data_IF_378353214985
#
_entry.id   IF_378353214985
#
_cell.length_a   1.000
_cell.length_b   1.000
_cell.length_c   1.000
_cell.angle_alpha   90.00
_cell.angle_beta   90.00
_cell.angle_gamma   90.00
#
_symmetry.space_group_name_H-M   'P 1'
#
loop_
_entity.id
_entity.type
_entity.pdbx_description
1 polymer ?
#
# COMPACT_ATOMS: atom_id res chain seq x y z
N UNK A 1 -8.89 -26.31 15.71
CA UNK A 1 -10.11 -25.99 16.51
C UNK A 1 -10.47 -24.80 16.18
N UNK A 2 -11.68 -24.64 15.37
CA UNK A 2 -11.97 -22.98 14.53
C UNK A 2 -12.95 -22.59 15.64
N UNK A 3 -12.46 -21.39 16.20
CA UNK A 3 -13.70 -20.59 17.84
C UNK A 3 -14.45 -20.08 16.68
N UNK A 4 -15.67 -20.70 16.38
CA UNK A 4 -16.68 -20.20 16.19
C UNK A 4 -17.38 -19.45 17.09
N UNK A 5 -18.11 -18.01 17.14
CA UNK A 5 -18.40 -17.05 18.25
C UNK A 5 -19.84 -18.30 18.15
N UNK A 6 -19.48 -18.47 19.79
CA UNK A 6 -20.55 -19.23 20.37
C UNK A 6 -22.25 -18.62 20.26
N UNK A 7 -22.28 -17.58 19.75
CA UNK A 7 -23.61 -16.41 19.03
C UNK A 7 -23.07 -16.22 17.74
N UNK A 8 -23.73 -16.57 16.83
CA UNK A 8 -23.56 -16.19 15.11
C UNK A 8 -24.26 -14.91 15.41
N UNK A 9 -25.00 -14.70 15.66
CA UNK A 9 -25.59 -12.95 15.98
C UNK A 9 -25.58 -12.00 16.52
N UNK A 10 -24.02 -12.02 16.93
CA UNK A 10 -23.53 -10.93 17.78
C UNK A 10 -23.17 -9.70 17.29
N UNK A 11 -22.90 -9.90 16.08
CA UNK A 11 -22.60 -8.44 14.79
C UNK A 11 -23.83 -8.18 14.24
N UNK A 12 -25.21 -8.76 13.88
CA UNK A 12 -26.44 -8.55 13.74
C UNK A 12 -27.17 -7.61 15.03
N UNK A 13 -27.00 -8.20 16.69
CA UNK A 13 -27.27 -7.94 17.92
C UNK A 13 -26.89 -6.22 17.30
N UNK A 14 -25.88 -5.48 17.32
CA UNK A 14 -25.08 -4.76 17.20
C UNK A 14 -25.96 -3.23 16.37
N UNK A 15 -26.64 -4.15 15.59
CA UNK A 15 -27.50 -3.02 14.51
C UNK A 15 -28.97 -2.82 14.63
N UNK A 16 -29.70 -4.01 15.80
CA UNK A 16 -30.74 -3.55 16.28
C UNK A 16 -30.17 -2.58 17.21
N UNK A 17 -31.46 -1.79 16.96
CA UNK A 17 -31.27 -0.94 18.61
C UNK A 17 -32.30 -1.60 19.80
N UNK A 18 -31.44 -0.84 20.53
CA UNK A 18 -32.30 -2.03 22.28
C UNK A 18 -33.28 -1.58 21.94
N UNK A 19 -34.68 -2.98 22.49
CA UNK A 19 -35.36 -1.88 22.58
C UNK A 19 -35.76 -1.08 23.78
N UNK A 20 -34.87 -0.81 24.23
CA UNK A 20 -35.38 0.63 24.95
C UNK A 20 -34.91 1.89 24.15
N UNK A 21 -33.77 1.78 23.41
CA UNK A 21 -34.00 3.09 22.83
C UNK A 21 -34.80 3.18 21.85
N UNK A 22 -35.00 2.11 21.14
CA UNK A 22 -36.44 2.54 20.34
C UNK A 22 -37.89 2.45 20.78
N UNK A 23 -38.09 2.52 22.55
CA UNK A 23 -39.00 2.54 22.91
C UNK A 23 -38.88 4.15 24.06
N UNK A 24 -37.23 4.49 23.82
CA UNK A 24 -36.78 5.78 24.17
C UNK A 24 -37.26 6.88 23.03
N UNK A 25 -37.10 6.60 21.71
CA UNK A 25 -37.42 7.10 20.46
C UNK A 25 -38.92 7.50 19.98
N UNK A 26 -39.60 6.54 20.48
CA UNK A 26 -40.63 6.69 20.25
C UNK A 26 -41.72 7.34 21.05
N UNK A 27 -41.16 7.44 22.51
CA UNK A 27 -41.70 7.94 23.63
C UNK A 27 -41.17 9.83 23.24
N UNK A 28 -40.21 10.16 22.69
CA UNK A 28 -39.42 11.69 22.34
C UNK A 28 -40.78 12.00 21.22
N UNK A 29 -40.74 10.98 20.40
CA UNK A 29 -41.88 11.27 19.54
C UNK A 29 -43.37 11.70 19.56
N UNK A 30 -43.80 10.87 20.55
CA UNK A 30 -45.05 10.98 21.90
C UNK A 30 -44.78 12.03 22.31
N UNK A 31 -43.98 11.96 23.04
CA UNK A 31 -43.72 13.20 23.86
C UNK A 31 -43.92 14.81 23.41
N UNK A 32 -44.28 14.99 22.07
CA UNK A 32 -44.17 16.16 21.14
C UNK A 32 -45.90 15.96 20.65
N UNK A 33 -46.18 15.27 20.64
CA UNK A 33 -47.48 14.85 20.33
C UNK A 33 -48.58 15.13 21.10
N UNK A 34 -49.51 16.67 20.66
CA UNK A 34 -50.44 17.06 21.89
C UNK A 34 -51.53 16.48 22.33
N UNK A 35 -51.74 15.06 22.16
CA UNK A 35 -52.80 14.23 22.10
C UNK A 35 -52.36 13.21 23.12
N UNK A 36 -50.95 13.14 23.36
CA UNK A 36 -50.18 12.15 24.20
C UNK A 36 -49.85 12.83 25.30
N UNK A 37 -49.48 14.52 25.45
CA UNK A 37 -49.20 14.80 26.38
C UNK A 37 -50.44 15.12 27.05
N UNK A 38 -51.63 15.33 26.42
CA UNK A 38 -52.85 16.01 27.00
C UNK A 38 -53.56 14.77 28.29
N UNK A 39 -53.34 13.63 27.42
CA UNK A 39 -53.42 12.47 28.25
C UNK A 39 -53.00 12.48 29.39
N UNK A 40 -51.33 12.32 29.38
CA UNK A 40 -50.56 12.47 30.49
C UNK A 40 -50.97 13.64 31.74
N UNK A 41 -51.26 14.58 30.93
CA UNK A 41 -51.49 15.96 32.09
C UNK A 41 -53.24 14.95 32.83
N UNK A 42 -54.13 14.78 31.59
CA UNK A 42 -55.39 14.43 32.73
C UNK A 42 -55.20 13.16 33.42
N UNK A 43 -53.99 12.35 33.61
CA UNK A 43 -53.73 11.54 34.52
C UNK A 43 -53.55 12.15 36.24
N UNK A 44 -52.33 12.97 35.45
CA UNK A 44 -51.50 13.45 36.21
C UNK A 44 -52.14 14.39 37.66
N UNK A 45 -53.48 15.61 36.60
CA UNK A 45 -54.13 16.66 37.46
C UNK A 45 -55.63 15.63 38.24
N UNK A 46 -55.31 16.19 39.49
CA UNK A 46 -56.15 15.66 40.23
C UNK A 46 -57.85 16.22 39.76
N UNK A 47 -57.81 17.45 40.03
CA UNK A 47 -59.04 18.50 39.04
C UNK A 47 -58.61 19.43 37.70
N UNK A 48 -59.13 18.51 37.09
CA UNK A 48 -59.19 19.49 35.95
C UNK A 48 -59.94 20.65 34.88
N UNK A 49 -60.94 20.97 36.05
CA UNK A 49 -61.60 21.72 35.60
C UNK A 49 -61.72 23.23 36.94
N UNK A 50 -60.25 23.04 37.50
CA UNK A 50 -60.06 24.43 38.19
C UNK A 50 -59.05 24.92 36.92
N UNK A 51 -59.34 27.02 37.06
CA UNK A 51 -59.33 27.67 36.39
C UNK A 51 -57.63 27.68 35.94
N UNK A 52 -56.27 27.49 37.30
CA UNK A 52 -54.77 26.75 37.13
C UNK A 52 -54.67 25.56 35.94
N UNK A 53 -55.32 25.00 36.09
CA UNK A 53 -55.18 23.64 35.57
C UNK A 53 -55.40 24.03 33.82
N UNK A 54 -56.62 25.01 33.54
CA UNK A 54 -57.45 25.08 32.24
C UNK A 54 -55.62 25.87 31.72
N UNK A 55 -55.45 26.91 32.31
CA UNK A 55 -54.38 27.62 31.80
C UNK A 55 -53.04 26.87 31.41
N UNK A 56 -52.95 26.23 32.86
CA UNK A 56 -51.81 25.15 32.33
C UNK A 56 -51.90 23.96 30.80
N UNK A 57 -52.93 23.99 30.89
CA UNK A 57 -53.04 22.71 29.67
C UNK A 57 -53.47 23.82 28.23
N UNK A 58 -53.87 24.96 28.14
CA UNK A 58 -53.71 26.27 27.06
C UNK A 58 -52.05 26.27 26.74
N UNK A 59 -51.43 26.25 27.74
CA UNK A 59 -50.44 26.98 27.43
C UNK A 59 -49.41 25.60 26.96
N UNK A 60 -49.21 24.83 27.65
CA UNK A 60 -48.88 23.39 27.25
C UNK A 60 -49.41 23.19 25.71
N UNK A 61 -50.95 23.36 25.17
CA UNK A 61 -51.09 23.12 23.87
C UNK A 61 -50.38 23.83 22.76
N UNK A 62 -50.12 25.52 23.24
CA UNK A 62 -49.36 26.43 22.54
C UNK A 62 -48.18 26.11 22.36
N UNK A 63 -47.25 25.47 23.63
CA UNK A 63 -46.07 24.77 23.24
C UNK A 63 -45.76 23.77 22.51
N UNK A 64 -46.85 22.70 22.52
CA UNK A 64 -46.91 21.54 21.69
C UNK A 64 -47.14 21.92 20.19
N UNK A 65 -47.95 23.22 19.87
CA UNK A 65 -48.48 23.50 18.51
C UNK A 65 -47.20 24.37 17.75
N UNK A 66 -46.38 25.15 18.86
CA UNK A 66 -45.42 25.99 18.63
C UNK A 66 -44.26 24.95 18.03
N UNK A 67 -43.52 23.89 18.55
CA UNK A 67 -42.88 22.84 18.50
C UNK A 67 -42.65 22.23 17.07
N UNK A 68 -44.12 21.98 16.95
CA UNK A 68 -44.62 21.01 15.50
C UNK A 68 -44.64 22.10 14.43
N UNK A 69 -44.49 23.32 14.05
CA UNK A 69 -44.24 24.27 13.37
C UNK A 69 -43.03 24.46 13.36
N UNK A 70 -41.86 24.89 14.38
CA UNK A 70 -41.04 25.13 14.12
C UNK A 70 -40.06 23.69 13.54
N UNK A 71 -40.38 22.52 13.84
CA UNK A 71 -40.32 21.19 13.39
C UNK A 71 -40.15 21.27 12.01
N UNK A 72 -41.52 21.33 11.38
CA UNK A 72 -42.16 21.60 9.62
C UNK A 72 -41.22 22.53 9.63
N UNK A 73 -41.00 23.93 9.81
CA UNK A 73 -40.30 24.88 9.05
C UNK A 73 -38.94 24.25 8.99
N UNK A 74 -37.90 24.04 10.16
CA UNK A 74 -36.70 23.38 9.82
C UNK A 74 -36.48 22.19 8.73
N UNK A 75 -37.48 21.36 8.81
CA UNK A 75 -37.23 20.50 7.69
C UNK A 75 -37.36 20.73 6.55
N UNK A 76 -38.96 21.87 6.41
CA UNK A 76 -38.74 22.38 5.17
C UNK A 76 -37.03 23.14 4.21
N UNK A 77 -37.05 24.32 5.30
CA UNK A 77 -35.18 24.52 5.05
C UNK A 77 -35.03 23.93 4.85
N UNK A 78 -34.44 22.64 5.55
CA UNK A 78 -33.30 21.68 5.39
C UNK A 78 -33.31 20.92 3.76
N UNK A 79 -34.81 20.65 3.45
CA UNK A 79 -35.35 20.20 1.98
C UNK A 79 -35.06 20.95 0.96
N UNK A 80 -35.13 22.55 1.17
CA UNK A 80 -34.90 23.58 0.25
C UNK A 80 -33.81 23.88 0.25
N UNK A 81 -33.07 23.51 1.19
CA UNK A 81 -31.40 23.57 1.08
C UNK A 81 -30.70 22.22 0.38
N UNK A 82 -30.85 21.41 0.48
CA UNK A 82 -30.51 20.02 -0.01
C UNK A 82 -30.88 20.21 -1.38
N UNK A 83 -32.40 20.37 -1.61
CA UNK A 83 -32.31 20.44 -3.03
C UNK A 83 -31.23 21.88 -4.01
N UNK A 84 -31.02 22.93 -3.28
CA UNK A 84 -30.59 24.18 -4.09
C UNK A 84 -28.77 23.57 -4.13
N UNK A 85 -28.68 22.94 -3.44
CA UNK A 85 -27.40 22.24 -3.16
C UNK A 85 -27.44 21.13 -4.22
N UNK A 86 -28.06 20.29 -4.56
CA UNK A 86 -28.33 19.66 -5.46
C UNK A 86 -28.79 19.75 -7.21
N UNK A 87 -29.54 21.23 -7.05
CA UNK A 87 -29.71 22.09 -8.44
C UNK A 87 -28.35 22.54 -8.35
N UNK A 88 -27.68 23.37 -7.76
CA UNK A 88 -26.51 23.70 -7.87
C UNK A 88 -25.29 22.74 -8.35
N UNK A 89 -24.95 21.59 -8.03
CA UNK A 89 -24.40 20.74 -8.99
C UNK A 89 -24.67 19.89 -10.11
N UNK A 90 -26.17 19.99 -10.08
CA UNK A 90 -26.84 18.84 -11.29
C UNK A 90 -26.75 20.44 -12.38
N UNK A 91 -27.30 21.08 -11.70
CA UNK A 91 -27.36 22.36 -13.33
C UNK A 91 -26.75 22.75 -13.64
N UNK A 92 -25.09 22.86 -12.77
CA UNK A 92 -24.05 23.05 -13.23
C UNK A 92 -23.26 22.47 -14.44
N UNK A 93 -23.66 21.01 -13.81
CA UNK A 93 -23.30 19.75 -14.68
C UNK A 93 -24.18 19.84 -16.40
N UNK A 94 -25.75 19.82 -15.83
CA UNK A 94 -26.61 19.67 -16.44
C UNK A 94 -26.25 20.86 -18.36
N UNK A 95 -26.31 22.12 -17.45
CA UNK A 95 -26.41 23.17 -18.66
C UNK A 95 -24.78 23.13 -19.57
N UNK A 96 -23.68 22.37 -18.36
CA UNK A 96 -22.41 22.75 -19.39
C UNK A 96 -21.81 21.25 -20.27
N UNK A 97 -22.90 20.31 -20.08
CA UNK A 97 -22.87 18.90 -20.22
C UNK A 97 -23.30 18.46 -21.39
N UNK A 98 -23.25 18.55 -22.71
CA UNK A 98 -24.23 18.52 -24.02
C UNK A 98 -24.40 17.44 -23.73
N UNK A 99 -25.45 16.99 -23.72
CA UNK A 99 -26.29 15.32 -24.02
C UNK A 99 -25.51 14.97 -25.50
N UNK A 100 -25.05 13.68 -25.08
CA UNK A 100 -23.97 12.50 -26.32
C UNK A 100 -25.15 12.58 -26.98
N UNK A 101 -25.44 13.54 -28.20
CA UNK A 101 -26.52 12.82 -29.48
C UNK A 101 -25.64 12.73 -30.57
N UNK A 102 -26.31 11.50 -31.27
CA UNK A 102 -25.53 11.13 -32.62
C UNK A 102 -25.60 12.11 -33.28
N UNK A 103 -25.35 12.83 -34.08
CA UNK A 103 -25.46 13.74 -35.13
C UNK A 103 -25.17 12.76 -36.42
N UNK A 104 -26.55 12.61 -36.88
CA UNK A 104 -27.04 12.24 -38.29
C UNK A 104 -26.13 13.14 -39.50
N UNK A 105 -25.61 12.61 -40.52
CA UNK A 105 -24.88 13.60 -40.92
C UNK A 105 -26.35 14.21 -42.02
N UNK A 106 -25.66 15.88 -41.76
CA UNK A 106 -26.29 16.75 -42.46
C UNK A 106 -27.95 16.41 -43.42
N UNK A 107 -28.93 17.34 -42.89
CA UNK A 107 -29.69 17.80 -43.77
C UNK A 107 -28.91 19.39 -44.19
N UNK A 108 -29.29 19.87 -45.24
CA UNK A 108 -28.95 21.21 -45.48
C UNK A 108 -28.98 22.43 -44.95
N UNK A 109 -29.65 22.72 -43.72
CA UNK A 109 -30.01 23.77 -42.48
C UNK A 109 -29.66 23.10 -41.45
N UNK A 110 -29.01 25.26 -41.14
CA UNK A 110 -28.04 25.07 -39.80
C UNK A 110 -28.66 24.78 -38.95
N UNK A 111 -30.30 24.79 -38.77
CA UNK A 111 -30.83 24.26 -37.37
C UNK A 111 -31.32 23.27 -37.46
N UNK A 112 -31.04 22.65 -36.47
CA UNK A 112 -31.48 20.86 -36.02
C UNK A 112 -32.67 21.11 -35.21
N UNK A 113 -33.42 20.92 -35.48
CA UNK A 113 -34.66 20.46 -34.39
C UNK A 113 -34.69 19.12 -33.72
N UNK A 114 -34.48 19.48 -32.30
CA UNK A 114 -34.57 17.99 -31.55
C UNK A 114 -35.44 17.35 -31.47
N UNK A 115 -35.77 15.77 -32.44
CA UNK A 115 -36.94 15.11 -31.50
C UNK A 115 -36.92 14.51 -30.46
N UNK A 116 -37.71 14.25 -30.26
CA UNK A 116 -38.27 13.94 -28.96
C UNK A 116 -37.57 12.11 -28.94
N UNK A 117 -37.74 11.54 -29.28
CA UNK A 117 -36.65 10.29 -29.53
C UNK A 117 -35.06 10.17 -29.95
N UNK A 118 -34.60 11.75 -30.35
CA UNK A 118 -32.96 12.08 -30.55
C UNK A 118 -32.63 12.50 -28.79
N UNK A 119 -33.29 13.13 -28.22
CA UNK A 119 -33.59 13.22 -26.66
C UNK A 119 -33.23 12.07 -25.80
N UNK A 120 -34.05 11.03 -26.48
CA UNK A 120 -33.92 9.28 -25.40
C UNK A 120 -32.94 8.69 -26.13
N UNK A 121 -32.76 8.94 -27.40
CA UNK A 121 -31.78 8.21 -27.53
C UNK A 121 -30.11 8.62 -26.90
N UNK A 122 -30.16 9.98 -26.48
CA UNK A 122 -29.01 10.85 -25.50
C UNK A 122 -28.64 10.46 -24.35
N UNK A 123 -29.85 10.73 -23.52
CA UNK A 123 -30.30 9.69 -22.29
C UNK A 123 -29.67 8.89 -22.44
N UNK A 124 -30.16 8.11 -22.91
CA UNK A 124 -29.81 6.41 -22.96
C UNK A 124 -28.14 6.10 -23.31
N UNK A 125 -27.60 7.14 -24.30
CA UNK A 125 -26.11 6.86 -24.53
C UNK A 125 -25.83 7.44 -23.02
N UNK A 126 -25.81 8.35 -22.59
CA UNK A 126 -25.50 8.58 -21.47
C UNK A 126 -25.28 8.02 -19.98
N UNK A 127 -26.68 7.49 -19.71
CA UNK A 127 -26.75 5.83 -18.82
C UNK A 127 -25.78 5.13 -19.67
N UNK A 128 -25.14 4.71 -20.07
CA UNK A 128 -24.50 3.64 -20.38
C UNK A 128 -22.91 4.37 -20.57
N UNK A 129 -22.34 5.34 -20.54
CA UNK A 129 -21.64 5.32 -20.40
C UNK A 129 -21.08 6.23 -18.83
N UNK A 130 -22.06 6.30 -17.93
CA UNK A 130 -21.76 6.02 -16.49
C UNK A 130 -22.19 5.15 -15.53
N UNK A 131 -23.20 4.06 -16.46
CA UNK A 131 -22.32 2.61 -16.18
C UNK A 131 -21.47 1.97 -16.74
N UNK A 132 -20.63 2.30 -17.97
CA UNK A 132 -19.24 2.06 -17.91
C UNK A 132 -18.14 2.33 -17.41
N UNK A 133 -18.19 4.00 -16.45
CA UNK A 133 -17.86 4.90 -15.95
C UNK A 133 -17.25 3.84 -14.63
N UNK A 134 -18.76 3.47 -13.98
CA UNK A 134 -18.74 2.19 -13.07
C UNK A 134 -18.02 1.34 -12.62
N UNK A 135 -18.02 0.71 -14.01
CA UNK A 135 -17.97 -0.62 -14.25
C UNK A 135 -16.05 -0.48 -14.17
N UNK A 136 -16.15 0.38 -14.64
CA UNK A 136 -14.22 0.78 -14.86
C UNK A 136 -13.53 1.26 -13.39
N UNK A 137 -14.80 1.66 -12.43
CA UNK A 137 -13.77 2.11 -11.53
C UNK A 137 -14.08 1.18 -10.68
N UNK A 138 -14.65 -0.71 -10.99
CA UNK A 138 -14.95 -1.29 -9.83
C UNK A 138 -13.69 -2.77 -10.15
N UNK A 139 -13.43 -1.98 -11.84
CA UNK A 139 -12.29 -3.07 -12.26
C UNK A 139 -10.95 -2.59 -11.74
N UNK A 140 -10.84 -0.99 -12.02
CA UNK A 140 -9.51 -0.30 -11.45
C UNK A 140 -9.39 -0.85 -9.60
N UNK A 141 -10.52 -0.92 -8.93
CA UNK A 141 -10.90 -1.30 -7.81
C UNK A 141 -10.34 -3.09 -7.32
N UNK A 142 -10.52 -3.77 -7.85
CA UNK A 142 -10.23 -5.10 -8.31
C UNK A 142 -9.13 -5.87 -8.47
N UNK A 143 -8.32 -4.70 -9.73
CA UNK A 143 -6.60 -4.98 -9.89
C UNK A 143 -6.16 -3.82 -9.06
N UNK A 144 -6.55 -3.23 -8.31
CA UNK A 144 -5.38 -2.52 -7.28
C UNK A 144 -5.57 -3.77 -6.27
N UNK A 145 -6.28 -4.43 -5.67
CA UNK A 145 -6.55 -5.49 -4.31
C UNK A 145 -5.86 -6.74 -5.22
N UNK A 146 -5.93 -7.26 -6.61
CA UNK A 146 -4.40 -8.00 -7.29
C UNK A 146 -3.39 -7.30 -6.92
N UNK A 147 -2.94 -6.10 -7.46
CA UNK A 147 -1.73 -5.84 -7.49
C UNK A 147 -1.16 -6.00 -5.74
N UNK A 148 -2.14 -5.38 -4.60
CA UNK A 148 -1.67 -5.36 -3.17
C UNK A 148 -1.19 -6.90 -3.15
N UNK A 149 -2.53 -7.74 -3.34
CA UNK A 149 -1.68 -9.24 -2.89
C UNK A 149 -0.44 -9.49 -4.03
N UNK A 150 -0.42 -9.82 -4.63
CA UNK A 150 0.39 -10.38 -5.54
C UNK A 150 2.07 -9.41 -4.89
N UNK A 151 1.96 -8.18 -4.87
CA UNK A 151 3.04 -7.65 -4.03
C UNK A 151 3.82 -8.04 -2.48
N UNK A 152 2.48 -8.38 -1.91
CA UNK A 152 2.55 -8.99 -0.58
C UNK A 152 3.24 -10.57 -0.89
N UNK A 153 2.73 -11.08 -1.79
CA UNK A 153 3.26 -12.71 -2.47
C UNK A 153 4.88 -12.49 -2.66
N UNK A 154 5.10 -11.32 -3.27
CA UNK A 154 6.64 -11.31 -3.96
C UNK A 154 7.41 -11.17 -2.80
N UNK A 155 6.73 -10.05 -1.45
CA UNK A 155 7.85 -10.00 -0.69
C UNK A 155 8.25 -10.73 0.12
N UNK A 156 7.27 -12.00 0.72
CA UNK A 156 7.47 -13.34 0.81
C UNK A 156 8.92 -14.23 0.14
N UNK A 157 8.54 -14.21 -0.96
CA UNK A 157 9.32 -14.97 -1.71
C UNK A 157 10.81 -14.30 -1.64
N UNK A 158 10.89 -13.05 -1.53
CA UNK A 158 11.67 -12.19 -1.34
C UNK A 158 12.54 -12.45 -0.49
N UNK A 159 11.94 -12.20 0.82
CA UNK A 159 12.11 -12.40 2.35
C UNK A 159 12.85 -13.80 2.63
N UNK A 160 11.78 -15.40 2.07
CA UNK A 160 12.98 -16.25 1.77
C UNK A 160 13.74 -16.47 1.25
N UNK A 161 13.91 -16.29 -0.14
CA UNK A 161 15.18 -16.37 -0.87
C UNK A 161 16.40 -15.63 -0.33
N UNK A 162 16.04 -14.20 0.65
CA UNK A 162 17.04 -13.57 1.08
C UNK A 162 17.18 -14.56 2.95
N UNK A 163 16.50 -15.20 3.45
CA UNK A 163 17.19 -16.14 4.88
C UNK A 163 17.52 -17.18 4.37
N UNK A 164 17.14 -17.94 3.22
CA UNK A 164 17.85 -18.91 2.66
C UNK A 164 19.91 -18.62 1.90
N UNK A 165 19.69 -17.40 1.49
CA UNK A 165 21.25 -16.97 1.66
C UNK A 165 21.21 -16.65 2.35
N UNK A 166 20.82 -15.99 3.74
CA UNK A 166 21.38 -16.09 4.52
C UNK A 166 22.17 -17.30 5.95
N UNK A 167 21.35 -17.91 5.91
CA UNK A 167 21.69 -19.27 6.16
C UNK A 167 23.11 -19.95 5.59
N UNK A 168 22.48 -20.02 3.92
CA UNK A 168 23.99 -20.27 2.91
C UNK A 168 25.09 -19.40 3.56
N UNK A 169 25.14 -18.31 3.71
CA UNK A 169 26.41 -17.36 3.98
C UNK A 169 26.86 -17.51 5.96
N UNK A 170 26.11 -17.80 6.43
CA UNK A 170 26.51 -18.68 7.79
C UNK A 170 27.18 -19.89 7.51
N UNK A 171 26.70 -21.05 7.18
CA UNK A 171 26.78 -22.29 7.13
C UNK A 171 28.81 -22.03 6.23
N UNK A 172 28.50 -21.29 5.20
CA UNK A 172 29.97 -20.97 4.38
C UNK A 172 31.22 -20.03 5.31
N UNK A 173 31.00 -19.50 6.30
CA UNK A 173 31.61 -18.56 7.33
C UNK A 173 32.10 -19.74 8.31
N UNK A 174 30.89 -20.30 8.86
CA UNK A 174 31.49 -21.57 9.95
C UNK A 174 32.59 -22.75 9.41
N UNK A 175 32.03 -23.10 7.78
CA UNK A 175 33.04 -23.93 7.11
C UNK A 175 34.38 -23.60 7.07
N UNK A 176 34.13 -21.99 6.82
CA UNK A 176 35.80 -21.44 6.57
C UNK A 176 36.54 -21.01 7.96
N UNK A 177 35.45 -20.81 8.89
CA UNK A 177 36.33 -20.63 10.10
C UNK A 177 36.98 -21.93 10.39
N UNK A 178 36.23 -23.08 10.40
CA UNK A 178 36.84 -24.31 11.02
C UNK A 178 38.14 -25.15 9.99
N UNK A 179 38.20 -24.26 8.59
CA UNK A 179 39.33 -25.08 8.07
C UNK A 179 40.40 -23.67 8.18
N UNK A 180 40.24 -22.76 8.77
CA UNK A 180 41.19 -21.86 9.43
C UNK A 180 41.58 -22.11 10.80
N UNK A 181 41.01 -22.40 11.57
CA UNK A 181 41.77 -23.31 13.20
C UNK A 181 42.29 -24.54 12.56
N UNK A 182 41.62 -25.36 11.61
CA UNK A 182 42.56 -26.08 11.12
C UNK A 182 44.30 -26.07 10.41
N UNK A 183 44.05 -24.76 9.64
CA UNK A 183 45.37 -24.83 9.27
C UNK A 183 46.15 -23.76 10.34
N UNK A 184 45.52 -23.56 11.16
CA UNK A 184 46.64 -22.66 12.71
C UNK A 184 46.84 -23.84 13.20
N UNK A 185 46.09 -24.75 13.67
CA UNK A 185 46.45 -26.11 14.39
C UNK A 185 47.91 -26.58 13.30
N UNK A 186 47.71 -26.62 12.31
CA UNK A 186 48.79 -27.51 11.86
C UNK A 186 49.52 -26.58 11.51
N UNK A 187 49.78 -25.35 11.33
CA UNK A 187 51.00 -24.58 11.45
C UNK A 187 51.81 -24.41 12.76
N UNK A 188 51.01 -24.40 14.02
CA UNK A 188 51.26 -24.57 15.30
C UNK A 188 52.19 -25.81 15.42
N UNK A 189 51.55 -27.00 15.44
CA UNK A 189 52.17 -28.35 15.28
C UNK A 189 53.82 -28.17 14.20
N UNK A 190 53.50 -27.82 13.08
CA UNK A 190 55.18 -27.41 12.27
C UNK A 190 56.07 -26.71 12.92
N UNK A 191 55.53 -25.46 13.96
CA UNK A 191 56.55 -24.88 14.67
C UNK A 191 57.07 -25.12 15.91
N UNK A 192 55.77 -26.36 16.69
CA UNK A 192 56.66 -27.17 17.92
C UNK A 192 57.77 -27.85 17.30
N UNK A 193 57.53 -28.74 16.00
CA UNK A 193 58.65 -30.12 15.55
C UNK A 193 59.76 -28.73 15.00
N UNK A 194 59.47 -28.05 14.67
CA UNK A 194 60.82 -26.55 14.08
C UNK A 194 61.57 -26.74 15.52
N UNK A 195 60.55 -26.10 16.42
CA UNK A 195 61.87 -25.85 17.88
C UNK A 195 61.87 -27.06 18.20
N UNK A 196 61.61 -27.87 18.55
CA UNK A 196 61.94 -29.52 18.83
C UNK A 196 63.33 -29.79 18.14
N UNK A 197 63.58 -29.51 16.85
CA UNK A 197 64.70 -29.64 16.21
C UNK A 197 65.78 -28.46 16.26
N UNK A 198 65.22 -27.54 16.24
CA UNK A 198 65.96 -26.41 16.53
C UNK A 198 66.90 -26.81 18.15
N UNK A 199 66.20 -26.90 18.72
CA UNK A 199 66.50 -27.36 20.19
C UNK A 199 67.51 -28.32 20.59
N UNK A 200 67.31 -29.42 19.73
CA UNK A 200 68.41 -30.40 19.62
C UNK A 200 69.41 -30.01 18.82
N UNK A 201 69.33 -29.66 17.55
CA UNK A 201 70.21 -28.85 17.13
C UNK A 201 71.42 -28.16 18.01
N UNK A 202 70.89 -27.28 18.80
CA UNK A 202 71.33 -26.05 19.65
C UNK A 202 72.23 -27.19 20.46
N UNK A 203 71.39 -28.36 21.26
CA UNK A 203 71.99 -29.46 22.52
C UNK A 203 73.24 -30.17 21.91
N UNK A 204 73.27 -30.12 20.50
CA UNK A 204 74.33 -30.99 19.69
C UNK A 204 75.21 -29.78 19.86
N UNK A 205 75.00 -28.96 19.46
CA UNK A 205 76.25 -27.51 18.93
C UNK A 205 76.92 -27.62 20.02
N UNK A 206 76.43 -26.96 21.11
CA UNK A 206 76.99 -27.08 22.42
C UNK A 206 77.82 -27.85 23.21
N UNK A 207 77.51 -29.04 22.35
CA UNK A 207 78.71 -30.29 22.82
C UNK A 207 80.03 -30.18 21.83
N UNK A 208 79.26 -29.57 20.65
CA UNK A 208 80.81 -29.37 19.65
C UNK A 208 81.50 -28.16 20.31
N UNK A 209 82.77 -28.15 21.37
CA UNK A 209 83.26 -27.20 22.01
C UNK A 209 84.43 -26.39 20.60
N UNK A 210 84.48 -25.26 21.13
CA UNK A 210 84.89 -23.79 20.76
C UNK A 210 86.22 -24.52 19.31
N UNK A 211 85.67 -24.02 18.30
CA UNK A 211 86.34 -24.41 16.91
C UNK A 211 86.34 -23.15 16.34
N UNK A 212 87.14 -22.44 15.57
CA UNK A 212 87.88 -21.53 15.22
C UNK A 212 86.98 -20.58 14.25
N UNK A 213 86.37 -19.30 14.28
CA UNK A 213 85.93 -18.75 13.36
C UNK A 213 86.27 -18.38 12.31
N UNK A 214 85.29 -18.56 10.92
CA UNK A 214 86.10 -18.93 9.74
C UNK A 214 85.21 -19.12 9.23
N UNK A 215 84.43 -18.54 7.97
CA UNK A 215 85.01 -17.42 6.96
C UNK A 215 83.54 -16.97 6.21
N UNK A 216 83.73 -15.80 5.62
CA UNK A 216 82.53 -15.31 5.26
C UNK A 216 82.42 -15.94 3.59
N UNK A 217 82.01 -16.27 3.57
CA UNK A 217 81.29 -16.54 1.66
C UNK A 217 80.86 -15.84 1.19
N UNK A 218 81.55 -15.29 0.12
CA UNK A 218 81.37 -14.35 -0.57
C UNK A 218 79.83 -14.38 -1.11
N UNK A 219 79.03 -13.03 -1.70
CA UNK A 219 77.71 -13.31 -1.77
C UNK A 219 77.33 -13.89 -3.49
N UNK A 220 76.60 -14.97 -3.15
CA UNK A 220 76.51 -15.44 -4.78
C UNK A 220 75.08 -14.64 -5.42
N UNK A 221 75.87 -14.34 -6.86
CA UNK A 221 75.15 -13.61 -7.78
C UNK A 221 73.55 -14.27 -8.17
N UNK A 222 72.33 -13.36 -7.40
CA UNK A 222 71.04 -13.37 -7.78
C UNK A 222 70.95 -13.90 -9.28
N UNK A 223 70.47 -14.98 -9.20
CA UNK A 223 69.63 -15.40 -10.94
C UNK A 223 68.13 -15.13 -10.87
N UNK A 224 68.08 -13.81 -11.26
CA UNK A 224 66.89 -13.74 -11.66
C UNK A 224 66.05 -14.85 -12.43
N UNK A 225 64.76 -15.81 -11.47
CA UNK A 225 64.16 -16.27 -11.94
C UNK A 225 63.34 -15.10 -12.57
N UNK A 226 63.27 -15.16 -13.95
CA UNK A 226 62.22 -14.28 -14.74
C UNK A 226 60.83 -14.29 -14.06
N UNK A 227 60.65 -13.32 -13.70
CA UNK A 227 58.70 -12.79 -13.90
C UNK A 227 58.50 -13.58 -15.14
N UNK A 228 57.70 -14.39 -15.06
CA UNK A 228 56.99 -14.81 -16.29
C UNK A 228 55.86 -13.60 -16.23
N UNK A 229 56.35 -12.54 -16.80
CA UNK A 229 54.91 -11.52 -17.09
C UNK A 229 54.33 -12.86 -18.28
N UNK A 230 53.21 -13.21 -17.84
CA UNK A 230 51.94 -13.71 -18.89
C UNK A 230 51.88 -12.52 -19.73
N UNK A 231 52.68 -13.57 -20.86
CA UNK A 231 52.10 -12.85 -22.22
C UNK A 231 50.58 -12.99 -22.52
N UNK A 232 49.55 -12.44 -22.11
CA UNK A 232 48.19 -12.38 -22.93
C UNK A 232 48.56 -10.65 -23.31
N UNK A 233 49.18 -11.39 -24.75
CA UNK A 233 48.63 -10.09 -25.44
C UNK A 233 47.24 -10.46 -26.11
N UNK A 234 46.61 -9.74 -25.40
CA UNK A 234 45.27 -9.14 -26.49
C UNK A 234 45.72 -7.93 -27.44
N UNK A 235 45.54 -8.76 -28.95
CA UNK A 235 45.90 -7.96 -29.60
C UNK A 235 44.56 -6.69 -29.31
N UNK A 236 44.47 -5.81 -29.95
CA UNK A 236 43.93 -4.52 -29.85
C UNK A 236 43.48 -4.44 -30.83
N UNK A 237 42.36 -5.20 -30.82
CA UNK A 237 41.15 -4.63 -32.26
C UNK A 237 41.33 -3.27 -31.86
N UNK A 238 41.10 -2.92 -33.35
CA UNK A 238 40.58 -1.22 -33.53
C UNK A 238 39.41 -0.93 -32.66
N UNK A 239 39.39 -0.33 -31.75
CA UNK A 239 38.05 0.49 -30.86
C UNK A 239 37.31 0.52 -31.72
N UNK A 240 36.23 0.08 -31.89
CA UNK A 240 35.17 0.55 -32.83
C UNK A 240 34.60 2.19 -32.13
N UNK A 241 34.31 2.96 -33.37
CA UNK A 241 33.91 4.33 -32.92
C UNK A 241 32.51 3.79 -32.25
N UNK A 242 32.43 4.85 -30.48
CA UNK A 242 31.29 4.73 -29.90
C UNK A 242 29.79 5.55 -30.68
N UNK A 243 28.91 4.48 -30.46
CA UNK A 243 27.97 5.59 -31.45
C UNK A 243 27.10 6.50 -30.50
N UNK A 244 27.03 7.49 -31.37
CA UNK A 244 26.47 9.19 -31.50
C UNK A 244 25.48 8.52 -29.89
N UNK A 245 25.27 9.64 -29.05
CA UNK A 245 24.08 9.53 -27.74
C UNK A 245 22.65 9.77 -28.46
N UNK A 246 21.79 8.76 -27.95
CA UNK A 246 20.47 8.83 -28.61
C UNK A 246 19.84 9.67 -27.27
N UNK A 247 18.98 10.68 -27.94
CA UNK A 247 18.05 11.47 -27.44
C UNK A 247 16.77 10.96 -27.00
N UNK A 248 15.51 11.24 -26.43
CA UNK A 248 14.38 10.96 -26.38
C UNK A 248 13.88 12.49 -26.93
N UNK A 249 13.00 12.47 -27.62
CA UNK A 249 11.62 13.65 -27.67
C UNK A 249 11.53 14.86 -27.15
N UNK A 250 12.42 14.39 -25.99
CA UNK A 250 12.44 15.78 -24.74
C UNK A 250 14.01 16.52 -24.61
N UNK A 251 15.00 15.91 -25.34
CA UNK A 251 16.39 16.17 -25.47
C UNK A 251 17.24 15.33 -24.17
N UNK A 252 16.54 14.05 -23.43
CA UNK A 252 17.22 13.41 -22.43
C UNK A 252 18.15 12.42 -23.04
N UNK A 253 19.53 12.65 -22.94
CA UNK A 253 20.44 11.51 -22.97
C UNK A 253 20.05 10.17 -22.83
N UNK A 254 19.71 9.21 -23.15
CA UNK A 254 19.83 7.69 -22.92
C UNK A 254 20.93 6.73 -23.20
N UNK A 255 21.44 6.19 -22.34
CA UNK A 255 22.02 4.87 -22.29
C UNK A 255 21.77 3.93 -23.08
N UNK A 256 22.89 3.29 -24.16
CA UNK A 256 22.72 2.20 -25.18
C UNK A 256 22.15 1.43 -24.34
N UNK A 257 21.21 0.41 -24.42
CA UNK A 257 20.75 -0.69 -24.02
C UNK A 257 21.54 -2.41 -24.29
N UNK A 258 22.79 -2.56 -22.98
CA UNK A 258 23.54 -4.09 -23.83
C UNK A 258 22.78 -4.90 -23.79
N UNK A 259 23.15 -5.39 -25.67
CA UNK A 259 22.68 -6.32 -26.13
C UNK A 259 23.39 -7.77 -25.57
N UNK A 260 22.81 -8.66 -24.90
CA UNK A 260 23.14 -10.07 -24.51
C UNK A 260 23.71 -11.03 -25.94
N UNK A 261 24.56 -10.89 -26.11
CA UNK A 261 24.64 -12.34 -27.27
C UNK A 261 24.40 -13.27 -26.90
N UNK A 262 23.68 -13.82 -27.20
CA UNK A 262 23.60 -15.67 -27.18
C UNK A 262 24.37 -16.02 -27.73
N UNK A 263 25.46 -16.96 -27.04
CA UNK A 263 26.18 -17.74 -27.88
C UNK A 263 25.58 -19.02 -28.50
N UNK A 264 25.76 -19.26 -29.75
CA UNK A 264 25.50 -20.73 -30.46
C UNK A 264 26.71 -21.59 -29.95
#
# INVERSE_FOLDING_TARGET
LGIAPLNPNAILDRFTPSQAEAAAAQAFNEANDWRHNNRIWRQSVQDPTTDEAKELRQTLHQLTTQNELLKIERDNLQDTLSYAKSKSTKSKSIKSRPLPLIQRKETRSKTQWYSLRGVNEAQHLQDVFEQEERDNELRKHTERELHKSNRKLKQKLDAEKKAAAATRRKEAAERAQLKREEAAARKAEREHQKQERDAVEAIQLTQRGKRKASQSTAPRKKQSRGAATARSCCVATARSPTPPPTYNSRGRKIAPRKKLELGN
#
